data_IF_007522092425
#
_entry.id   IF_007522092425
#
_cell.length_a   1.000
_cell.length_b   1.000
_cell.length_c   1.000
_cell.angle_alpha   90.00
_cell.angle_beta   90.00
_cell.angle_gamma   90.00
#
_symmetry.space_group_name_H-M   'P 1'
#
loop_
_entity.id
_entity.type
_entity.pdbx_description
1 polymer ?
#
# COMPACT_ATOMS: atom_id res chain seq x y z
N UNK A 1 40.26 -31.24 -32.48
CA UNK A 1 40.66 -33.26 -32.31
C UNK A 1 40.39 -33.48 -30.80
N UNK A 2 40.01 -34.01 -29.63
CA UNK A 2 39.93 -34.61 -28.62
C UNK A 2 38.69 -34.36 -27.56
N UNK A 3 37.61 -35.14 -28.46
CA UNK A 3 36.92 -36.35 -27.87
C UNK A 3 36.15 -36.19 -26.15
N UNK A 4 35.21 -36.48 -26.26
CA UNK A 4 34.45 -37.89 -25.81
C UNK A 4 34.86 -38.53 -24.55
N UNK A 5 33.81 -38.01 -23.16
CA UNK A 5 33.69 -39.08 -22.15
C UNK A 5 32.49 -38.99 -21.78
N UNK A 6 31.41 -39.64 -21.78
CA UNK A 6 30.44 -40.17 -20.97
C UNK A 6 31.07 -40.30 -19.37
N UNK A 7 29.96 -40.35 -18.53
CA UNK A 7 29.53 -41.04 -17.45
C UNK A 7 28.73 -40.17 -16.48
N UNK A 8 27.71 -41.47 -16.14
CA UNK A 8 26.60 -41.66 -15.67
C UNK A 8 26.17 -40.94 -14.95
N UNK A 9 24.76 -40.36 -15.26
CA UNK A 9 23.33 -40.68 -14.09
C UNK A 9 23.45 -41.48 -13.07
N UNK A 10 24.27 -40.72 -12.03
CA UNK A 10 23.95 -41.54 -10.68
C UNK A 10 23.33 -40.44 -9.77
N UNK A 11 22.34 -41.10 -9.08
CA UNK A 11 21.85 -40.62 -7.90
C UNK A 11 22.28 -40.86 -6.74
N UNK A 12 22.79 -39.67 -6.40
CA UNK A 12 23.27 -39.50 -4.94
C UNK A 12 22.21 -38.78 -4.05
N UNK A 13 21.56 -39.61 -3.45
CA UNK A 13 20.48 -38.95 -2.51
C UNK A 13 21.24 -38.15 -1.16
N UNK A 14 20.99 -37.92 -0.22
CA UNK A 14 21.12 -37.51 1.01
C UNK A 14 21.45 -35.66 0.97
N UNK A 15 20.34 -35.11 1.31
CA UNK A 15 19.98 -33.45 2.15
C UNK A 15 21.04 -32.91 2.84
N UNK A 16 20.17 -31.92 2.28
CA UNK A 16 20.54 -30.60 2.43
C UNK A 16 19.26 -29.73 2.74
N UNK A 17 18.99 -29.35 3.84
CA UNK A 17 17.65 -28.55 4.01
C UNK A 17 18.28 -26.95 3.38
N UNK A 18 18.15 -26.66 2.26
CA UNK A 18 17.63 -25.11 2.08
C UNK A 18 16.68 -24.86 2.43
N UNK A 19 16.21 -24.07 3.34
CA UNK A 19 14.91 -22.75 3.74
C UNK A 19 15.21 -22.19 4.15
N UNK A 20 16.07 -21.12 4.55
CA UNK A 20 15.73 -19.79 4.99
C UNK A 20 14.53 -19.32 4.28
N UNK A 21 13.20 -19.64 4.83
CA UNK A 21 12.50 -18.85 3.98
C UNK A 21 11.17 -18.85 5.66
N UNK A 22 11.52 -17.93 6.22
CA UNK A 22 10.81 -17.10 7.20
C UNK A 22 10.24 -15.57 6.65
N UNK A 23 9.51 -15.23 6.29
CA UNK A 23 7.74 -15.14 7.18
C UNK A 23 6.67 -14.86 6.17
N UNK A 24 5.39 -15.42 6.66
CA UNK A 24 4.07 -14.53 6.35
C UNK A 24 3.21 -14.66 4.99
N UNK A 25 2.80 -15.57 4.25
CA UNK A 25 1.74 -15.51 3.71
C UNK A 25 0.58 -16.48 3.91
N UNK A 26 -0.42 -15.50 4.67
CA UNK A 26 -1.59 -16.06 4.78
C UNK A 26 -1.97 -15.16 4.04
N UNK A 27 -3.52 -15.85 3.90
CA UNK A 27 -5.23 -15.68 3.19
C UNK A 27 -5.27 -15.19 1.84
N UNK A 28 -5.59 -16.58 1.52
CA UNK A 28 -6.66 -16.38 0.16
C UNK A 28 -7.65 -15.36 -0.04
N UNK A 29 -8.06 -14.63 -0.69
CA UNK A 29 -9.72 -14.43 -1.11
C UNK A 29 -9.46 -13.95 -2.42
N UNK A 30 -10.02 -14.64 -4.04
CA UNK A 30 -10.04 -13.93 -5.08
C UNK A 30 -11.15 -12.94 -4.62
N UNK A 31 -11.35 -11.88 -4.02
CA UNK A 31 -12.71 -10.63 -4.49
C UNK A 31 -12.21 -9.49 -5.10
N UNK A 32 -12.76 -9.28 -6.36
CA UNK A 32 -12.18 -8.19 -6.93
C UNK A 32 -12.52 -6.92 -6.34
N UNK A 33 -12.30 -6.65 -5.05
CA UNK A 33 -12.19 -5.52 -4.66
C UNK A 33 -11.12 -4.74 -4.96
N UNK A 34 -10.28 -3.96 -6.01
CA UNK A 34 -8.93 -4.07 -6.43
C UNK A 34 -8.35 -3.16 -5.29
N UNK A 35 -7.31 -4.15 -5.18
CA UNK A 35 -6.21 -3.61 -4.16
C UNK A 35 -6.02 -2.26 -4.10
N UNK A 36 -5.86 -1.61 -3.05
CA UNK A 36 -5.48 0.24 -2.98
C UNK A 36 -3.92 0.31 -2.91
N UNK A 37 -3.69 1.05 -4.31
CA UNK A 37 -2.33 1.71 -4.30
C UNK A 37 -1.89 2.32 -2.85
N UNK A 38 -0.41 1.46 -2.80
CA UNK A 38 0.12 2.18 -1.60
C UNK A 38 0.99 3.23 -2.04
N UNK A 39 0.46 4.64 -1.37
CA UNK A 39 2.11 5.75 -1.32
C UNK A 39 1.93 6.22 -0.37
N UNK A 40 3.23 6.00 -0.01
CA UNK A 40 4.38 6.08 0.38
C UNK A 40 4.54 7.95 1.03
N UNK A 41 4.71 8.71 1.85
CA UNK A 41 5.05 9.99 2.17
C UNK A 41 4.49 10.67 2.93
N UNK A 42 4.40 12.14 3.75
CA UNK A 42 4.39 13.01 4.33
C UNK A 42 2.84 13.67 3.38
N UNK A 43 1.42 13.87 3.21
CA UNK A 43 1.15 14.44 2.31
C UNK A 43 -0.42 14.44 2.97
N UNK A 44 -1.30 15.09 1.78
CA UNK A 44 -3.19 15.00 2.22
C UNK A 44 -3.14 13.44 1.23
N UNK A 45 -4.08 13.03 2.02
CA UNK A 45 -4.69 12.00 0.96
C UNK A 45 -6.50 12.02 1.11
N UNK A 46 -7.07 11.41 0.19
CA UNK A 46 -8.47 11.56 0.10
C UNK A 46 -9.32 10.28 0.06
N UNK A 47 -10.33 10.00 0.64
CA UNK A 47 -11.16 8.71 0.31
C UNK A 47 -11.14 9.04 -0.72
N UNK A 48 -11.29 8.01 -1.57
CA UNK A 48 -11.63 8.04 -3.23
C UNK A 48 -12.88 7.28 -3.57
N UNK A 49 -13.97 8.20 -3.83
CA UNK A 49 -15.34 7.97 -4.11
C UNK A 49 -15.71 6.78 -5.11
N UNK A 50 -14.70 6.23 -6.08
CA UNK A 50 -14.45 5.45 -6.96
C UNK A 50 -15.29 3.72 -6.67
N UNK A 51 -15.71 3.42 -5.25
CA UNK A 51 -16.36 2.41 -4.75
C UNK A 51 -15.46 1.72 -4.37
N UNK A 52 -13.89 1.69 -4.36
CA UNK A 52 -12.77 0.85 -4.21
C UNK A 52 -12.63 1.40 -2.23
N UNK A 53 -12.96 2.71 -1.84
CA UNK A 53 -12.51 3.31 -0.23
C UNK A 53 -10.98 3.30 -0.22
N UNK A 54 -10.49 3.13 -1.10
CA UNK A 54 -9.08 3.49 -1.82
C UNK A 54 -8.88 5.04 -1.24
N UNK A 55 -7.55 5.67 0.06
CA UNK A 55 -7.43 6.87 0.05
C UNK A 55 -5.65 6.68 -0.76
N UNK A 56 -6.00 8.17 -1.83
CA UNK A 56 -5.41 8.34 -2.98
C UNK A 56 -4.51 10.05 -2.50
N UNK A 57 -3.46 10.31 -3.53
CA UNK A 57 -3.00 11.78 -3.15
C UNK A 57 -4.22 12.55 -3.57
N UNK A 58 -4.39 13.58 -3.01
CA UNK A 58 -5.36 14.39 -2.59
C UNK A 58 -5.59 15.18 -4.09
N UNK A 59 -7.05 15.35 -4.80
CA UNK A 59 -7.11 15.65 -6.08
C UNK A 59 -6.52 17.09 -6.14
N UNK A 60 -7.15 18.16 -5.46
CA UNK A 60 -7.15 19.96 -5.08
C UNK A 60 -5.26 19.83 -5.30
N UNK A 61 -5.56 20.50 -6.30
CA UNK A 61 -3.32 21.04 -6.50
C UNK A 61 -3.10 21.59 -4.99
N UNK A 62 -4.29 22.69 -4.17
CA UNK A 62 -3.39 22.88 -3.07
C UNK A 62 -3.61 22.76 -1.71
N UNK A 63 -4.03 21.05 -1.92
CA UNK A 63 -4.11 20.54 -0.38
C UNK A 63 -2.25 20.07 -0.05
N UNK A 64 -1.16 21.32 -0.13
CA UNK A 64 -0.28 20.35 -0.10
C UNK A 64 0.38 20.85 1.66
N UNK A 65 -0.80 21.03 2.56
CA UNK A 65 -0.51 21.62 3.75
C UNK A 65 -1.04 21.11 4.51
N UNK A 66 -0.67 20.57 6.12
CA UNK A 66 -2.07 19.88 7.05
C UNK A 66 -2.89 20.64 7.45
N UNK A 67 -2.75 22.15 7.43
CA UNK A 67 -3.99 23.07 7.52
C UNK A 67 -4.99 23.11 6.22
N UNK A 68 -4.33 22.76 4.97
CA UNK A 68 -5.44 23.18 3.87
C UNK A 68 -5.97 21.42 4.13
N UNK A 69 -5.04 20.31 3.95
CA UNK A 69 -6.20 19.09 3.80
C UNK A 69 -6.75 18.97 5.16
N UNK A 70 -6.24 19.18 6.21
CA UNK A 70 -7.81 19.84 7.06
C UNK A 70 -8.43 20.16 7.06
N UNK A 71 -8.63 21.55 6.48
CA UNK A 71 -9.96 22.57 5.70
C UNK A 71 -10.39 21.70 4.81
N UNK A 72 -10.43 20.70 4.03
CA UNK A 72 -10.70 20.14 3.04
C UNK A 72 -12.05 18.63 3.98
N UNK A 73 -11.31 18.63 4.90
CA UNK A 73 -11.53 17.42 5.67
C UNK A 73 -13.07 17.51 6.10
N UNK A 74 -13.97 17.03 6.00
CA UNK A 74 -15.33 17.33 5.86
C UNK A 74 -15.82 15.75 6.72
N UNK A 75 -15.16 14.23 7.34
CA UNK A 75 -15.56 12.94 7.42
C UNK A 75 -15.20 12.90 9.21
N UNK A 76 -14.55 14.11 9.59
CA UNK A 76 -13.61 13.97 10.80
C UNK A 76 -13.80 15.22 11.60
N UNK A 77 -14.29 15.48 12.85
CA UNK A 77 -14.19 15.95 14.46
C UNK A 77 -12.86 17.01 13.70
N UNK A 78 -12.80 18.76 13.87
CA UNK A 78 -11.92 19.20 13.52
C UNK A 78 -11.67 19.45 11.98
N UNK A 79 -12.46 18.75 10.81
CA UNK A 79 -12.14 19.20 9.42
C UNK A 79 -12.60 20.60 9.29
N UNK A 80 -12.65 20.75 8.32
CA UNK A 80 -12.65 22.17 7.58
C UNK A 80 -14.46 22.37 6.75
N UNK A 81 -14.57 21.37 6.42
CA UNK A 81 -15.80 20.89 5.61
C UNK A 81 -15.49 21.61 4.24
N UNK A 82 -14.16 22.13 3.71
CA UNK A 82 -14.63 22.94 2.62
C UNK A 82 -14.80 22.58 1.03
N UNK A 83 -14.61 20.60 1.40
CA UNK A 83 -14.64 19.93 0.56
C UNK A 83 -15.93 19.41 -0.05
N UNK A 84 -17.34 20.14 0.77
CA UNK A 84 -18.17 19.81 0.77
C UNK A 84 -19.19 18.24 0.81
N UNK A 85 -17.80 17.37 1.79
CA UNK A 85 -18.50 16.07 1.73
C UNK A 85 -17.49 15.37 1.55
N UNK A 86 -16.19 15.68 1.42
CA UNK A 86 -14.87 14.60 0.99
C UNK A 86 -14.22 14.90 2.22
N UNK A 87 -13.62 13.06 2.42
CA UNK A 87 -12.53 13.10 3.69
C UNK A 87 -11.52 13.24 3.57
N UNK A 88 -10.48 13.62 4.11
CA UNK A 88 -9.19 13.70 3.84
C UNK A 88 -8.64 13.49 5.27
N UNK A 89 -7.16 13.33 4.66
CA UNK A 89 -6.22 12.74 5.80
C UNK A 89 -4.71 13.52 5.97
N UNK A 90 -3.83 13.67 6.49
CA UNK A 90 -2.71 13.97 6.44
C UNK A 90 -1.89 12.63 7.11
N UNK A 91 -1.13 12.55 6.67
CA UNK A 91 -0.19 10.73 7.29
C UNK A 91 0.98 11.07 6.19
N UNK A 92 1.91 9.72 7.03
CA UNK A 92 2.44 9.41 6.39
C UNK A 92 2.79 8.34 5.15
N UNK A 93 1.85 8.25 4.50
CA UNK A 93 1.17 7.14 3.68
C UNK A 93 -0.49 6.85 3.51
N UNK A 94 -0.81 6.40 2.17
CA UNK A 94 -2.25 6.34 1.69
C UNK A 94 -2.81 5.12 2.75
N UNK A 95 -1.85 4.03 3.36
CA UNK A 95 -2.26 3.73 4.13
C UNK A 95 -2.03 3.71 5.94
N UNK A 96 -1.41 4.90 6.10
CA UNK A 96 -0.64 5.34 7.13
C UNK A 96 -1.83 5.31 8.48
N UNK A 97 -2.00 5.98 9.61
CA UNK A 97 -2.94 6.66 10.17
C UNK A 97 -2.95 8.02 10.06
N UNK A 98 -3.93 8.61 10.13
CA UNK A 98 -4.61 9.96 9.92
C UNK A 98 -3.64 10.73 11.28
N UNK A 99 -3.03 11.90 11.27
CA UNK A 99 -2.36 12.64 12.17
C UNK A 99 -3.84 13.40 12.79
N UNK A 100 -3.51 13.18 14.13
CA UNK A 100 -4.70 14.52 14.93
C UNK A 100 -4.98 15.76 14.16
N UNK A 101 -5.57 16.29 13.65
CA UNK A 101 -6.26 17.65 14.07
C UNK A 101 -5.93 18.62 14.81
N UNK A 102 -6.16 18.32 16.17
CA UNK A 102 -6.18 18.52 17.54
C UNK A 102 -5.18 17.99 18.57
#
# INVERSE_FOLDING_TARGET
MKNRSLLLFSLCCVSWLAACSSDGGSADADASAGTCEVTEGEACYWLSDDGRACWVPAPPPDATTFERCRDYDSCREGGGEESGGGCYKWSDGSEGAPEPWL
#
